data_IF_815802219973
#
_entry.id   IF_815802219973
#
_cell.length_a   1.000
_cell.length_b   1.000
_cell.length_c   1.000
_cell.angle_alpha   90.00
_cell.angle_beta   90.00
_cell.angle_gamma   90.00
#
_symmetry.space_group_name_H-M   'P 1'
#
loop_
_entity.id
_entity.type
_entity.pdbx_description
1 polymer ?
#
# COMPACT_ATOMS: atom_id res chain seq x y z
N UNK A 1 1.52 9.14 -0.41
CA UNK A 1 1.28 8.06 -0.07
C UNK A 1 2.03 6.89 0.27
N UNK A 2 1.85 5.55 0.42
CA UNK A 2 2.06 4.51 0.51
C UNK A 2 2.56 3.99 -0.51
N UNK A 3 3.44 2.77 -0.82
CA UNK A 3 3.95 1.89 -1.19
C UNK A 3 2.78 1.00 -2.17
N UNK A 4 1.59 1.59 -3.05
CA UNK A 4 0.68 1.25 -3.80
C UNK A 4 1.54 0.83 -4.90
N UNK A 5 1.44 -0.54 -5.55
CA UNK A 5 2.07 -0.86 -6.58
C UNK A 5 0.87 -1.81 -7.32
N UNK A 6 1.42 -0.95 -8.44
CA UNK A 6 0.27 -1.51 -9.68
C UNK A 6 -0.50 -2.96 -9.65
N UNK A 7 0.58 -3.49 -8.79
CA UNK A 7 -0.29 -5.31 -8.64
C UNK A 7 -1.29 -5.39 -7.69
N UNK A 8 -1.14 -4.32 -6.53
CA UNK A 8 -2.34 -4.22 -5.18
C UNK A 8 -3.37 -3.79 -5.80
N UNK A 9 -3.30 -2.65 -6.40
CA UNK A 9 -4.26 -2.06 -7.10
C UNK A 9 -5.42 -2.80 -8.39
N UNK A 10 -4.34 -3.40 -9.06
CA UNK A 10 -5.17 -4.59 -9.90
C UNK A 10 -5.83 -5.08 -9.47
N UNK A 11 -5.66 -6.19 -8.45
CA UNK A 11 -5.98 -7.10 -7.20
C UNK A 11 -6.80 -6.64 -6.65
N UNK A 12 -6.91 -5.47 -5.73
CA UNK A 12 -8.56 -4.97 -5.01
C UNK A 12 -9.17 -4.52 -5.98
N UNK A 13 -8.91 -4.06 -7.24
CA UNK A 13 -9.98 -3.98 -8.24
C UNK A 13 -10.57 -5.08 -8.69
N UNK A 14 -9.90 -5.97 -9.22
CA UNK A 14 -10.23 -7.47 -9.21
C UNK A 14 -11.40 -7.94 -8.16
N UNK A 15 -11.30 -7.76 -6.98
CA UNK A 15 -12.33 -8.25 -5.84
C UNK A 15 -13.23 -7.12 -5.58
N UNK A 16 -12.87 -6.27 -5.66
CA UNK A 16 -14.14 -5.30 -5.77
C UNK A 16 -15.23 -5.41 -6.93
N UNK A 17 -14.51 -6.05 -8.04
CA UNK A 17 -15.27 -6.46 -9.41
C UNK A 17 -16.21 -7.47 -9.08
N UNK A 18 -15.60 -8.79 -8.56
CA UNK A 18 -15.76 -9.80 -8.17
C UNK A 18 -16.90 -10.12 -7.08
N UNK A 19 -17.11 -9.23 -6.46
CA UNK A 19 -17.91 -9.02 -5.09
C UNK A 19 -19.20 -8.17 -4.92
N UNK A 20 -20.10 -8.54 -5.04
CA UNK A 20 -21.48 -7.58 -5.07
C UNK A 20 -21.22 -6.75 -3.90
N UNK A 21 -20.81 -5.48 -4.20
CA UNK A 21 -20.56 -4.67 -3.17
C UNK A 21 -21.07 -3.14 -3.37
N UNK A 22 -21.07 -1.96 -2.67
CA UNK A 22 -21.06 -0.80 -2.98
C UNK A 22 -19.76 0.27 -2.63
N UNK A 23 -19.00 -0.51 -1.51
CA UNK A 23 -17.85 -0.10 -1.03
C UNK A 23 -16.71 -0.70 -0.82
N UNK A 24 -15.58 -1.01 -1.04
CA UNK A 24 -14.96 -1.86 -0.30
C UNK A 24 -13.56 -1.15 -0.17
N UNK A 25 -13.32 -1.55 1.13
CA UNK A 25 -12.20 -0.78 2.13
C UNK A 25 -10.89 -2.10 1.70
N UNK A 26 -9.32 -1.50 1.41
CA UNK A 26 -8.10 -2.50 1.40
C UNK A 26 -7.80 -1.89 3.06
N UNK A 27 -7.56 -3.22 3.47
CA UNK A 27 -7.22 -2.94 5.04
C UNK A 27 -5.80 -3.54 4.85
N UNK A 28 -5.04 -2.97 6.57
CA UNK A 28 -3.43 -3.93 6.28
C UNK A 28 -4.18 -4.40 7.71
N UNK A 29 -2.70 -5.29 8.37
CA UNK A 29 -2.77 -5.91 9.74
C UNK A 29 -1.63 -4.69 10.51
N UNK A 30 -1.48 -3.93 11.77
CA UNK A 30 -0.72 -3.80 12.25
C UNK A 30 -0.25 -4.64 13.25
N UNK A 31 1.33 -4.82 13.07
CA UNK A 31 1.82 -5.91 13.84
C UNK A 31 2.81 -5.16 15.10
N UNK A 32 2.57 -3.95 15.24
CA UNK A 32 3.49 -2.66 16.47
C UNK A 32 2.39 -2.78 17.68
N UNK A 33 2.72 -2.28 18.82
CA UNK A 33 1.99 -1.88 20.05
C UNK A 33 1.14 -1.00 19.77
N UNK A 34 0.05 -1.26 19.89
CA UNK A 34 -1.48 -0.76 20.37
C UNK A 34 -1.29 0.95 20.40
N UNK A 35 -0.47 0.90 21.37
CA UNK A 35 0.23 2.84 21.39
C UNK A 35 0.73 3.35 20.85
N UNK A 36 1.25 2.49 19.40
CA UNK A 36 1.71 3.25 18.36
C UNK A 36 1.23 3.32 17.36
N UNK A 37 0.10 2.40 17.06
CA UNK A 37 -0.78 2.65 15.91
C UNK A 37 -1.95 3.89 16.21
N UNK A 38 -1.02 4.20 14.87
CA UNK A 38 -2.42 6.16 14.57
C UNK A 38 -3.37 5.52 13.61
N UNK A 39 -2.96 4.55 12.94
CA UNK A 39 -4.27 4.49 12.08
C UNK A 39 -5.88 4.58 12.04
N UNK A 40 -6.56 4.95 11.71
CA UNK A 40 -8.07 4.25 11.42
C UNK A 40 -8.37 2.93 11.30
N UNK A 41 -9.12 2.15 12.69
CA UNK A 41 -9.47 1.10 13.03
C UNK A 41 -10.71 0.48 12.36
N UNK A 42 -10.64 -0.60 11.65
CA UNK A 42 -12.00 -1.44 11.01
C UNK A 42 -12.32 -1.92 11.97
N UNK A 43 -13.39 -1.71 12.59
CA UNK A 43 -14.48 -2.16 13.18
C UNK A 43 -15.08 -3.34 12.88
N UNK A 44 -15.94 -4.15 13.04
CA UNK A 44 -15.89 -5.14 12.58
C UNK A 44 -17.40 -5.44 13.46
N UNK A 45 -18.55 -6.14 12.73
CA UNK A 45 -19.55 -7.05 13.71
C UNK A 45 -19.07 -8.18 14.66
N UNK A 46 -19.23 -8.12 15.58
CA UNK A 46 -18.62 -9.53 16.72
C UNK A 46 -19.21 -10.27 16.22
N UNK A 47 -18.98 -11.63 16.63
CA UNK A 47 -19.13 -13.13 16.52
C UNK A 47 -20.67 -13.25 17.24
N UNK A 48 -20.85 -12.77 18.24
CA UNK A 48 -22.57 -12.29 19.02
C UNK A 48 -22.73 -11.16 19.59
N UNK A 49 -23.98 -11.24 19.44
CA UNK A 49 -24.55 -9.57 20.14
C UNK A 49 -24.22 -9.29 22.00
N UNK A 50 -24.54 -8.19 21.83
CA UNK A 50 -24.75 -7.80 23.51
C UNK A 50 -25.18 -9.13 24.44
N UNK A 51 -26.12 -9.93 24.42
CA UNK A 51 -26.85 -10.77 24.92
C UNK A 51 -26.58 -12.29 24.61
N UNK A 52 -25.08 -12.34 23.88
CA UNK A 52 -24.52 -13.59 23.57
C UNK A 52 -25.04 -14.11 22.46
N UNK A 53 -25.91 -13.63 21.37
CA UNK A 53 -26.54 -14.38 20.75
C UNK A 53 -25.65 -14.35 19.53
N UNK A 54 -25.49 -15.46 18.72
CA UNK A 54 -24.45 -15.52 17.43
C UNK A 54 -25.29 -14.37 16.07
N UNK A 55 -24.04 -13.55 15.97
CA UNK A 55 -24.83 -12.63 14.97
C UNK A 55 -24.95 -13.08 13.51
N UNK A 56 -24.56 -14.27 13.46
CA UNK A 56 -24.89 -15.37 12.17
C UNK A 56 -24.05 -14.65 10.90
N UNK A 57 -24.64 -14.54 9.53
CA UNK A 57 -24.03 -14.28 8.18
C UNK A 57 -23.40 -12.71 8.59
N UNK A 58 -24.16 -11.73 9.46
CA UNK A 58 -23.52 -10.20 9.57
C UNK A 58 -22.49 -10.43 10.34
N UNK A 59 -21.40 -11.83 11.02
CA UNK A 59 -20.30 -11.40 11.73
C UNK A 59 -19.31 -11.53 10.86
N UNK A 60 -18.51 -10.54 11.48
CA UNK A 60 -17.27 -9.90 10.17
C UNK A 60 -17.57 -8.91 9.70
N UNK A 61 -18.53 -8.28 9.42
CA UNK A 61 -18.94 -6.99 8.23
C UNK A 61 -18.54 -6.04 9.00
N UNK A 62 -17.83 -5.04 8.28
CA UNK A 62 -17.64 -3.81 8.30
C UNK A 62 -18.56 -2.62 9.10
N UNK A 63 -18.30 -2.44 10.36
CA UNK A 63 -19.70 -1.53 10.77
C UNK A 63 -19.21 0.09 10.85
N UNK A 64 -18.01 0.14 11.19
CA UNK A 64 -17.22 1.45 11.08
C UNK A 64 -15.67 1.34 11.10
N UNK A 65 -14.89 2.73 10.38
CA UNK A 65 -13.73 3.30 10.33
C UNK A 65 -13.36 3.81 11.87
N UNK A 66 -12.80 3.92 12.50
CA UNK A 66 -12.34 5.03 13.59
C UNK A 66 -11.60 5.25 13.84
N UNK A 67 -11.66 6.58 13.43
CA UNK A 67 -9.94 7.18 13.46
C UNK A 67 -9.44 7.13 14.96
N UNK A 68 -7.72 6.91 14.60
CA UNK A 68 -7.17 7.40 15.75
C UNK A 68 -7.48 8.08 17.36
N UNK A 69 -7.60 10.05 16.67
CA UNK A 69 -8.03 10.55 17.77
C UNK A 69 -9.18 10.82 18.36
N UNK A 70 -10.32 10.16 17.32
CA UNK A 70 -11.77 10.13 17.38
C UNK A 70 -11.68 9.09 18.94
N UNK A 71 -11.35 8.17 19.05
CA UNK A 71 -11.25 7.10 19.83
C UNK A 71 -10.61 7.63 21.00
N UNK A 72 -8.91 8.20 20.94
CA UNK A 72 -8.77 8.87 22.02
C UNK A 72 -9.52 10.20 22.72
N UNK A 73 -10.61 10.28 21.46
CA UNK A 73 -11.67 11.80 22.61
C UNK A 73 -12.69 10.80 23.70
N UNK A 74 -13.00 9.66 23.47
CA UNK A 74 -13.25 8.89 24.58
C UNK A 74 -12.90 9.08 25.65
N UNK A 75 -14.06 8.95 26.36
CA UNK A 75 -13.49 8.62 28.21
C UNK A 75 -12.45 8.04 28.50
N UNK A 76 -11.68 7.57 29.13
CA UNK A 76 -10.74 6.26 29.89
C UNK A 76 -12.07 5.86 30.52
N UNK A 77 -11.94 4.58 30.03
CA UNK A 77 -13.47 3.38 30.56
C UNK A 77 -14.60 3.64 29.53
N UNK A 78 -14.67 4.73 28.85
CA UNK A 78 -15.76 5.12 28.05
C UNK A 78 -16.09 3.94 26.74
N UNK A 79 -16.85 3.96 26.15
CA UNK A 79 -17.59 3.02 25.38
C UNK A 79 -17.81 3.82 24.23
N UNK A 80 -18.25 3.46 22.70
CA UNK A 80 -19.16 4.04 21.80
C UNK A 80 -20.02 3.13 21.17
N UNK A 81 -20.90 3.33 21.11
CA UNK A 81 -22.29 2.62 20.47
C UNK A 81 -22.35 2.95 18.73
N UNK A 82 -21.78 1.60 18.65
CA UNK A 82 -22.23 1.48 16.81
C UNK A 82 -23.18 0.62 16.17
N UNK A 83 -24.23 0.93 15.48
CA UNK A 83 -25.64 0.63 14.55
C UNK A 83 -25.03 -0.03 13.28
N UNK A 84 -25.69 -1.22 13.43
CA UNK A 84 -25.56 -2.10 12.09
C UNK A 84 -26.71 -2.88 11.66
N UNK A 85 -27.54 -2.28 10.89
CA UNK A 85 -29.08 -2.91 10.78
C UNK A 85 -30.31 -3.09 11.45
N UNK A 86 -29.54 -2.17 12.30
CA UNK A 86 -30.69 -2.01 13.64
C UNK A 86 -30.57 -2.94 14.76
N UNK A 87 -29.14 -3.10 14.79
CA UNK A 87 -28.29 -4.06 16.00
C UNK A 87 -27.55 -3.01 16.28
N UNK A 88 -27.01 -3.02 18.06
CA UNK A 88 -26.13 -2.00 18.17
C UNK A 88 -25.14 -2.80 18.80
N UNK A 89 -24.11 -2.02 18.70
CA UNK A 89 -22.66 -3.29 19.34
C UNK A 89 -22.00 -1.97 19.90
N UNK A 90 -21.64 -2.12 20.93
CA UNK A 90 -21.05 -1.37 22.38
C UNK A 90 -19.07 -1.93 22.07
N UNK A 91 -18.63 -1.17 21.80
CA UNK A 91 -17.21 -1.04 21.87
C UNK A 91 -16.34 -0.19 23.01
N UNK A 92 -15.63 -0.52 23.71
CA UNK A 92 -15.18 0.23 24.68
C UNK A 92 -13.86 0.71 23.91
N UNK A 93 -13.69 2.07 24.59
CA UNK A 93 -11.81 2.66 24.10
C UNK A 93 -10.26 1.60 24.06
N UNK A 94 -10.54 0.72 24.76
CA UNK A 94 -9.52 0.36 24.90
C UNK A 94 -10.00 -1.07 24.03
N UNK A 95 -11.09 -2.06 23.82
CA UNK A 95 -11.08 -2.94 22.65
C UNK A 95 -11.07 -1.95 21.50
N UNK A 96 -11.51 -0.47 21.30
CA UNK A 96 -11.12 0.03 19.57
C UNK A 96 -9.66 0.27 19.59
N UNK A 97 -8.99 0.76 20.72
CA UNK A 97 -6.76 0.62 20.61
C UNK A 97 -6.35 -0.72 20.06
N UNK A 98 -7.28 -1.60 20.73
CA UNK A 98 -6.49 -3.52 20.36
C UNK A 98 -6.72 -3.46 19.22
N UNK A 99 -7.87 -2.83 18.62
CA UNK A 99 -8.02 -3.29 16.43
C UNK A 99 -6.76 -3.03 16.14
N UNK A 100 -6.01 -4.18 15.50
CA UNK A 100 -4.88 -4.27 14.45
C UNK A 100 -5.20 -4.12 13.09
N UNK A 101 -6.15 -4.33 13.02
CA UNK A 101 -6.62 -3.92 11.43
C UNK A 101 -6.92 -2.85 10.95
N UNK A 102 -6.35 -2.24 10.18
CA UNK A 102 -6.28 -0.46 10.00
C UNK A 102 -6.89 -0.25 8.63
N UNK A 103 -7.13 0.76 8.33
CA UNK A 103 -7.61 1.83 7.00
C UNK A 103 -6.24 1.76 6.59
N UNK A 104 -5.96 1.30 5.40
CA UNK A 104 -5.24 2.11 4.08
C UNK A 104 -5.28 3.40 3.42
N UNK A 105 -6.76 3.90 3.63
CA UNK A 105 -7.06 4.91 2.69
C UNK A 105 -6.95 4.50 1.44
N UNK A 106 -6.94 3.65 0.96
CA UNK A 106 -7.63 2.89 -0.37
C UNK A 106 -8.95 2.28 -0.30
N UNK A 107 -10.15 2.91 -1.07
CA UNK A 107 -10.88 2.61 -1.08
C UNK A 107 -11.64 2.61 -2.52
N UNK A 108 -12.58 1.67 -3.03
CA UNK A 108 -13.58 1.32 -4.34
C UNK A 108 -15.04 1.93 -3.79
N UNK A 109 -15.35 2.20 -4.71
CA UNK A 109 -16.90 2.80 -4.03
C UNK A 109 -17.90 2.27 -5.93
N UNK A 110 -19.09 1.84 -5.83
CA UNK A 110 -19.49 2.24 -6.93
C UNK A 110 -20.33 3.65 -7.14
N UNK A 111 -19.98 3.82 -7.98
CA UNK A 111 -20.15 5.28 -8.57
C UNK A 111 -21.10 6.01 -8.24
N UNK A 112 -22.74 5.07 -8.59
CA UNK A 112 -23.86 5.43 -8.52
C UNK A 112 -24.44 6.21 -6.70
N UNK A 113 -23.83 4.47 -5.97
CA UNK A 113 -23.79 4.92 -4.05
C UNK A 113 -23.29 5.58 -3.91
N UNK A 114 -21.75 6.07 -4.52
CA UNK A 114 -21.12 7.64 -4.14
C UNK A 114 -22.01 8.65 -4.04
N UNK A 115 -22.47 8.56 -5.12
CA UNK A 115 -23.05 10.02 -5.79
C UNK A 115 -24.38 10.74 -4.69
N UNK A 116 -25.05 9.27 -4.50
CA UNK A 116 -26.23 9.55 -4.14
C UNK A 116 -25.73 9.61 -2.42
N UNK A 117 -24.90 9.44 -1.75
CA UNK A 117 -24.62 9.19 -0.75
C UNK A 117 -23.28 10.58 0.70
N UNK A 118 -22.19 10.86 -0.64
CA UNK A 118 -21.71 11.47 -0.16
C UNK A 118 -21.41 13.19 0.62
N UNK A 119 -22.66 13.56 0.16
CA UNK A 119 -23.33 14.85 0.41
C UNK A 119 -23.77 14.85 1.95
N UNK A 120 -24.10 13.60 2.65
CA UNK A 120 -24.71 13.40 3.76
C UNK A 120 -23.36 12.82 4.77
N UNK A 121 -22.22 13.07 4.55
CA UNK A 121 -20.60 13.44 5.50
C UNK A 121 -20.85 14.80 6.39
N UNK A 122 -20.43 14.47 7.27
CA UNK A 122 -21.02 15.90 8.65
C UNK A 122 -19.90 15.77 8.94
N UNK A 123 -19.15 17.02 9.89
CA UNK A 123 -18.43 17.32 10.33
C UNK A 123 -17.94 17.13 12.20
N UNK A 124 -18.85 15.87 12.32
CA UNK A 124 -19.21 16.09 13.89
C UNK A 124 -18.10 14.99 14.20
N UNK A 125 -17.35 15.48 14.06
CA UNK A 125 -15.47 14.55 14.69
C UNK A 125 -14.64 15.54 15.57
N UNK A 126 -13.73 14.66 16.24
CA UNK A 126 -12.36 15.66 16.80
C UNK A 126 -11.96 16.56 16.33
N UNK A 127 -12.01 16.35 15.03
CA UNK A 127 -11.05 17.00 13.90
C UNK A 127 -11.83 18.25 12.72
N UNK A 128 -13.36 18.05 13.36
CA UNK A 128 -14.15 19.10 12.78
C UNK A 128 -14.21 18.80 11.28
N UNK A 129 -13.77 17.80 10.60
CA UNK A 129 -13.38 17.92 9.32
C UNK A 129 -14.38 16.61 8.34
N UNK A 130 -14.76 16.59 7.16
CA UNK A 130 -15.11 16.09 6.49
C UNK A 130 -14.31 14.54 6.18
N UNK A 131 -14.97 13.21 6.70
CA UNK A 131 -14.21 12.05 6.63
C UNK A 131 -14.88 11.31 5.54
N UNK A 132 -14.08 10.61 4.63
CA UNK A 132 -14.46 9.86 3.86
C UNK A 132 -14.84 8.17 4.58
N UNK A 133 -14.04 8.07 5.51
CA UNK A 133 -14.92 7.02 6.49
C UNK A 133 -15.70 6.81 6.90
N UNK A 134 -16.44 8.02 6.96
CA UNK A 134 -18.03 8.03 7.44
C UNK A 134 -18.60 7.57 6.50
N UNK A 135 -18.21 7.47 5.37
CA UNK A 135 -19.66 6.42 4.59
C UNK A 135 -20.09 5.53 5.20
N UNK A 136 -18.22 4.71 5.09
CA UNK A 136 -19.09 3.26 6.29
C UNK A 136 -20.47 2.87 6.58
N UNK A 137 -20.15 4.07 7.67
CA UNK A 137 -21.86 4.15 8.62
C UNK A 137 -22.66 4.54 7.97
N UNK A 138 -22.77 5.67 7.16
CA UNK A 138 -23.87 6.38 5.74
C UNK A 138 -24.84 5.05 5.11
N UNK A 139 -23.15 4.53 4.49
CA UNK A 139 -24.01 3.14 3.76
C UNK A 139 -24.40 2.26 4.06
N UNK A 140 -24.25 1.54 5.48
CA UNK A 140 -24.37 0.98 6.55
C UNK A 140 -26.10 0.85 6.51
N UNK A 141 -26.65 1.94 7.43
CA UNK A 141 -27.66 2.93 7.54
C UNK A 141 -28.46 2.61 6.51
N UNK A 142 -27.79 3.02 5.22
CA UNK A 142 -29.20 2.94 3.84
C UNK A 142 -28.94 1.26 3.57
N UNK A 143 -28.80 0.45 3.85
CA UNK A 143 -28.66 -0.77 3.21
C UNK A 143 -27.63 -1.29 2.39
N UNK A 144 -26.91 -0.15 2.02
CA UNK A 144 -25.37 -0.94 1.46
C UNK A 144 -24.78 -1.46 1.62
N UNK A 145 -23.70 -2.43 0.78
CA UNK A 145 -23.06 -3.46 1.33
C UNK A 145 -21.47 -2.93 1.45
N UNK A 146 -21.00 -2.80 2.40
CA UNK A 146 -19.43 -2.70 2.51
C UNK A 146 -18.80 -3.93 2.93
N UNK A 147 -17.87 -3.40 1.85
CA UNK A 147 -16.72 -5.52 2.34
C UNK A 147 -15.41 -4.62 2.92
N UNK A 148 -14.59 -5.42 3.00
CA UNK A 148 -13.61 -4.79 3.82
C UNK A 148 -12.06 -6.53 3.22
N UNK A 149 -11.12 -5.62 2.47
CA UNK A 149 -10.27 -7.12 2.22
C UNK A 149 -8.36 -6.61 2.57
N UNK A 150 -8.46 -7.64 3.58
CA UNK A 150 -6.64 -7.14 3.54
C UNK A 150 -5.97 -7.47 2.73
N UNK A 151 -4.87 -6.45 2.56
CA UNK A 151 -3.66 -6.45 1.22
C UNK A 151 -2.81 -7.46 1.98
N UNK A 152 -2.38 -8.49 0.68
CA UNK A 152 -1.86 -9.42 0.55
C UNK A 152 -0.15 -9.14 1.54
N UNK A 153 0.74 -7.97 1.22
CA UNK A 153 1.45 -8.06 2.26
C UNK A 153 1.43 -6.40 2.84
N UNK A 154 1.67 -6.14 4.01
CA UNK A 154 1.86 -5.01 5.22
C UNK A 154 2.87 -4.21 4.06
N UNK A 155 3.97 -4.81 3.69
CA UNK A 155 4.48 -4.04 2.99
C UNK A 155 4.06 -3.11 1.74
N UNK A 156 3.31 -3.45 1.29
CA UNK A 156 2.20 -2.49 0.48
C UNK A 156 1.62 -1.76 0.38
N UNK A 157 1.37 -1.86 1.83
CA UNK A 157 0.30 -0.97 2.61
C UNK A 157 1.22 0.11 2.94
N UNK A 158 2.36 0.39 3.21
CA UNK A 158 3.18 1.19 3.98
C UNK A 158 3.05 2.31 3.87
N UNK A 159 2.29 3.14 4.54
CA UNK A 159 2.55 4.45 4.18
C UNK A 159 3.78 5.67 5.18
N UNK A 160 3.73 6.87 4.58
CA UNK A 160 5.41 7.17 5.17
C UNK A 160 4.57 8.48 5.73
N UNK A 161 4.85 8.85 7.16
CA UNK A 161 4.44 10.44 7.87
C UNK A 161 6.33 10.55 8.15
N UNK A 162 6.84 10.23 8.60
CA UNK A 162 8.02 9.88 9.42
C UNK A 162 9.55 9.08 8.03
N UNK A 163 10.45 10.09 8.16
CA UNK A 163 11.74 9.67 7.28
C UNK A 163 12.09 8.11 7.87
N UNK A 164 12.05 7.95 8.82
CA UNK A 164 12.36 6.41 9.45
C UNK A 164 11.65 5.15 8.28
N UNK A 165 10.11 5.62 8.37
CA UNK A 165 9.73 4.80 7.49
C UNK A 165 10.05 4.85 6.20
N UNK A 166 9.87 5.97 5.43
CA UNK A 166 10.35 6.26 4.29
C UNK A 166 11.84 5.26 3.84
N UNK A 167 13.16 5.75 4.67
CA UNK A 167 13.81 4.47 4.72
C UNK A 167 13.94 2.91 4.48
N UNK A 168 13.30 2.84 5.35
CA UNK A 168 12.41 1.18 5.78
C UNK A 168 11.87 1.05 3.92
N UNK A 169 11.16 1.50 3.66
CA UNK A 169 10.89 1.67 2.40
C UNK A 169 11.73 1.43 1.26
N UNK A 170 12.41 2.51 1.52
CA UNK A 170 13.58 1.96 0.34
C UNK A 170 14.54 0.91 0.67
N UNK A 171 14.91 0.54 1.33
CA UNK A 171 15.46 -1.06 2.10
C UNK A 171 14.54 -2.06 1.34
N UNK A 172 13.25 -2.10 1.61
CA UNK A 172 12.50 -3.16 1.29
C UNK A 172 12.30 -3.14 -0.83
N UNK A 173 12.61 -1.98 -1.27
CA UNK A 173 12.87 -1.44 -2.62
C UNK A 173 13.74 -2.26 -3.33
N UNK A 174 14.89 -1.82 -2.42
CA UNK A 174 16.39 -2.50 -2.78
C UNK A 174 16.27 -3.80 -2.71
N UNK A 175 15.98 -4.41 -2.09
CA UNK A 175 15.55 -5.80 -1.61
C UNK A 175 14.93 -6.54 -2.89
N UNK A 176 13.85 -5.87 -2.82
CA UNK A 176 13.10 -6.59 -4.02
C UNK A 176 13.75 -6.56 -5.19
N UNK A 177 14.08 -5.46 -5.64
CA UNK A 177 14.53 -5.74 -7.14
C UNK A 177 15.81 -6.47 -7.06
N UNK A 178 17.04 -6.40 -5.76
CA UNK A 178 17.71 -7.56 -5.86
C UNK A 178 17.40 -9.05 -6.25
N UNK A 179 16.73 -9.45 -5.39
CA UNK A 179 15.78 -10.68 -5.22
C UNK A 179 14.84 -11.20 -6.76
N UNK A 180 14.78 -10.31 -7.51
CA UNK A 180 14.41 -10.47 -9.08
C UNK A 180 15.58 -10.51 -9.51
N UNK A 181 17.33 -10.36 -9.19
CA UNK A 181 18.20 -10.15 -9.86
C UNK A 181 19.26 -10.59 -9.75
N UNK A 182 19.22 -10.98 -8.80
CA UNK A 182 20.67 -12.00 -7.93
C UNK A 182 21.09 -13.49 -8.91
N UNK A 183 19.95 -13.94 -9.13
CA UNK A 183 20.54 -15.45 -10.46
C UNK A 183 21.16 -15.11 -12.08
N UNK A 184 20.64 -13.82 -12.26
CA UNK A 184 20.54 -13.16 -13.54
C UNK A 184 21.75 -12.10 -13.90
N UNK A 185 22.49 -11.34 -12.74
CA UNK A 185 23.42 -9.91 -12.72
C UNK A 185 24.67 -10.35 -11.78
N UNK A 186 25.41 -9.74 -11.63
CA UNK A 186 26.24 -9.16 -10.50
C UNK A 186 26.19 -8.20 -9.69
N UNK A 187 25.87 -8.16 -8.87
CA UNK A 187 25.55 -6.57 -7.79
C UNK A 187 26.31 -6.73 -6.77
N UNK A 188 27.31 -5.65 -6.55
CA UNK A 188 28.47 -5.97 -5.79
C UNK A 188 28.10 -5.27 -4.41
N UNK A 189 27.01 -4.60 -4.33
CA UNK A 189 26.21 -4.41 -2.47
C UNK A 189 25.10 -4.70 -3.13
N UNK A 190 24.64 -5.05 -2.24
CA UNK A 190 22.92 -5.55 -2.39
C UNK A 190 21.91 -4.81 -1.62
N UNK A 191 22.51 -3.88 -0.61
CA UNK A 191 22.11 -2.64 -0.01
C UNK A 191 22.05 -1.42 -0.58
N UNK A 192 22.84 -1.13 -1.62
CA UNK A 192 23.23 -0.02 -2.64
C UNK A 192 23.26 -0.08 -3.78
N UNK A 193 22.27 0.01 -4.73
CA UNK A 193 21.71 0.16 -5.90
C UNK A 193 20.61 0.65 -6.57
N UNK A 194 20.24 1.34 -7.52
CA UNK A 194 18.86 1.52 -7.66
C UNK A 194 18.62 1.17 -9.26
N UNK A 195 17.97 0.27 -9.48
CA UNK A 195 17.72 0.31 -10.90
C UNK A 195 15.88 0.80 -11.39
N UNK A 196 15.31 1.22 -11.98
CA UNK A 196 14.14 1.68 -12.08
C UNK A 196 13.38 0.03 -12.45
N UNK A 197 12.52 -0.36 -12.50
CA UNK A 197 11.43 -1.49 -12.83
C UNK A 197 11.64 -1.67 -14.17
N UNK A 198 11.36 -0.97 -14.97
CA UNK A 198 11.57 -1.18 -16.68
C UNK A 198 12.71 -1.49 -17.01
N UNK A 199 13.71 -1.65 -16.58
CA UNK A 199 15.23 -1.83 -16.67
C UNK A 199 15.39 -2.86 -16.63
N UNK A 200 14.76 -3.62 -14.81
CA UNK A 200 14.83 -4.88 -14.45
C UNK A 200 14.15 -5.72 -15.25
N UNK A 201 12.55 -5.33 -15.66
CA UNK A 201 12.29 -5.88 -16.53
C UNK A 201 12.52 -6.30 -17.88
N UNK A 202 13.64 -4.99 -18.60
CA UNK A 202 14.19 -5.32 -19.84
C UNK A 202 15.55 -6.45 -19.53
N UNK A 203 16.09 -6.01 -18.58
CA UNK A 203 17.38 -7.18 -17.99
C UNK A 203 16.74 -8.76 -17.80
N UNK A 204 15.54 -8.90 -17.12
CA UNK A 204 14.98 -10.30 -17.36
C UNK A 204 14.58 -10.79 -18.55
N UNK A 205 13.81 -10.04 -19.49
CA UNK A 205 13.52 -10.02 -20.99
C UNK A 205 14.84 -10.87 -21.91
N UNK A 206 15.61 -9.90 -21.16
CA UNK A 206 17.27 -10.28 -22.08
C UNK A 206 17.87 -11.73 -21.38
N UNK A 207 17.52 -11.77 -20.36
CA UNK A 207 18.10 -13.35 -19.79
C UNK A 207 17.39 -14.52 -20.67
N UNK A 208 16.15 -14.38 -20.70
CA UNK A 208 15.33 -15.69 -21.13
C UNK A 208 15.09 -15.59 -22.23
N UNK A 209 16.07 -14.89 -23.15
CA UNK A 209 16.07 -14.44 -24.74
C UNK A 209 17.64 -14.82 -25.05
N UNK A 210 18.84 -14.72 -24.30
CA UNK A 210 20.10 -14.71 -24.93
C UNK A 210 20.88 -15.56 -23.75
N UNK A 211 20.67 -16.11 -22.43
CA UNK A 211 21.25 -16.73 -21.78
C UNK A 211 21.93 -15.92 -21.02
N UNK A 212 23.25 -16.45 -20.39
CA UNK A 212 24.03 -15.18 -19.52
C UNK A 212 23.79 -14.07 -19.41
N UNK A 213 23.57 -13.18 -18.83
CA UNK A 213 24.13 -11.93 -19.36
C UNK A 213 25.87 -11.25 -18.81
N UNK A 214 26.31 -11.39 -18.21
CA UNK A 214 27.50 -10.77 -17.58
C UNK A 214 27.69 -9.49 -17.02
N UNK A 215 26.62 -9.10 -16.96
CA UNK A 215 26.10 -7.60 -16.44
C UNK A 215 26.60 -7.43 -15.05
N UNK A 216 27.40 -6.51 -14.75
CA UNK A 216 27.76 -5.80 -13.75
C UNK A 216 27.45 -4.86 -12.83
N UNK A 217 26.91 -4.69 -11.47
CA UNK A 217 26.02 -3.46 -11.23
C UNK A 217 27.13 -3.18 -10.12
N UNK A 218 27.81 -2.18 -9.69
CA UNK A 218 28.48 -1.63 -8.61
C UNK A 218 27.79 -0.93 -7.86
N UNK A 219 28.55 -0.59 -6.72
CA UNK A 219 28.13 0.18 -5.36
C UNK A 219 27.49 0.92 -5.76
N UNK A 220 26.81 1.58 -5.48
CA UNK A 220 25.98 3.20 -5.21
C UNK A 220 25.18 3.20 -7.07
N UNK A 221 25.25 2.27 -7.69
CA UNK A 221 24.79 2.67 -9.02
C UNK A 221 23.33 2.90 -9.13
N UNK A 222 23.23 3.91 -9.53
CA UNK A 222 21.60 4.56 -10.53
C UNK A 222 20.84 4.74 -11.47
N UNK A 223 20.51 3.50 -12.19
CA UNK A 223 20.04 3.41 -13.39
C UNK A 223 18.34 3.75 -13.39
N UNK A 224 18.00 4.85 -13.90
CA UNK A 224 16.47 5.47 -14.21
C UNK A 224 15.82 5.01 -15.21
N UNK A 225 14.48 5.28 -15.20
CA UNK A 225 13.75 4.63 -16.59
C UNK A 225 13.82 5.13 -18.11
N UNK A 226 14.04 4.19 -18.76
CA UNK A 226 14.08 4.15 -19.97
C UNK A 226 15.85 3.89 -20.42
N UNK A 227 16.54 3.95 -19.55
CA UNK A 227 17.74 2.97 -19.94
C UNK A 227 18.01 1.32 -20.54
N UNK A 228 18.59 0.94 -21.23
CA UNK A 228 18.75 0.02 -21.75
C UNK A 228 20.02 -0.30 -21.98
N UNK A 229 20.62 -1.88 -21.18
CA UNK A 229 21.47 -2.57 -20.94
C UNK A 229 21.61 -3.48 -21.73
N UNK A 230 22.60 -3.67 -22.69
CA UNK A 230 23.18 -5.20 -23.35
C UNK A 230 24.08 -6.27 -22.60
N UNK A 231 24.03 -7.65 -22.53
CA UNK A 231 24.72 -8.07 -22.54
C UNK A 231 26.44 -8.20 -21.99
N UNK A 232 27.64 -8.37 -20.84
CA UNK A 232 28.66 -8.01 -20.50
C UNK A 232 28.89 -6.28 -20.26
N UNK A 233 27.85 -5.98 -19.72
CA UNK A 233 27.76 -4.17 -19.62
C UNK A 233 28.30 -4.20 -18.35
N UNK A 234 29.63 -3.43 -17.81
CA UNK A 234 29.66 -3.29 -16.28
C UNK A 234 29.86 -1.88 -15.75
N UNK A 235 29.04 -1.43 -14.96
CA UNK A 235 28.47 -0.25 -14.05
C UNK A 235 29.76 -0.05 -13.08
N UNK A 236 30.81 0.79 -13.51
CA UNK A 236 31.32 1.37 -12.30
C UNK A 236 30.61 1.82 -11.05
N UNK A 237 31.31 2.02 -9.55
CA UNK A 237 30.48 2.28 -8.39
C UNK A 237 30.31 3.89 -8.68
N UNK A 238 28.65 4.32 -7.89
CA UNK A 238 27.92 5.49 -8.01
C UNK A 238 27.97 6.04 -9.63
N UNK A 239 28.31 5.45 -10.83
CA UNK A 239 27.32 6.00 -12.09
C UNK A 239 25.78 5.82 -11.88
N UNK A 240 25.63 6.87 -12.71
CA UNK A 240 24.15 7.43 -12.81
C UNK A 240 24.17 7.35 -14.17
N UNK A 241 23.03 6.66 -14.77
CA UNK A 241 22.56 6.57 -16.17
C UNK A 241 20.59 7.07 -16.02
N UNK A 242 20.27 7.93 -16.76
CA UNK A 242 19.14 8.42 -17.07
C UNK A 242 18.52 8.21 -18.46
N UNK A 243 17.25 8.43 -18.53
CA UNK A 243 16.53 8.76 -19.80
C UNK A 243 16.85 7.45 -21.02
N UNK A 244 17.11 8.12 -22.19
CA UNK A 244 17.08 6.86 -23.38
C UNK A 244 18.40 6.79 -23.65
N UNK A 245 19.35 6.42 -22.89
CA UNK A 245 20.67 5.81 -22.45
C UNK A 245 20.84 4.56 -23.14
N UNK A 246 21.45 4.12 -23.71
CA UNK A 246 21.75 2.75 -24.21
C UNK A 246 22.98 2.27 -24.43
N UNK A 247 23.94 1.34 -23.31
CA UNK A 247 24.66 0.74 -23.60
C UNK A 247 24.97 -0.63 -24.41
N UNK A 248 25.71 -0.63 -25.27
CA UNK A 248 25.80 -1.66 -26.41
C UNK A 248 26.80 -2.74 -25.72
N UNK A 249 26.65 -4.06 -26.25
CA UNK A 249 27.27 -5.08 -25.57
C UNK A 249 29.07 -4.99 -25.15
N UNK A 250 29.43 -5.62 -23.53
CA UNK A 250 30.76 -5.23 -23.35
C UNK A 250 31.07 -3.73 -22.98
N UNK A 251 30.58 -2.67 -22.84
CA UNK A 251 30.36 -1.39 -22.33
C UNK A 251 30.54 -1.63 -20.84
N UNK A 252 32.35 -0.84 -21.17
CA UNK A 252 32.46 -0.86 -19.53
C UNK A 252 32.09 0.76 -18.96
N UNK A 253 31.65 1.13 -18.03
CA UNK A 253 31.12 2.60 -17.71
C UNK A 253 32.05 2.59 -16.04
N UNK A 254 33.37 3.39 -15.82
CA UNK A 254 33.96 3.68 -15.12
C UNK A 254 33.43 4.61 -13.94
N UNK A 255 33.68 4.25 -12.56
CA UNK A 255 33.50 5.01 -11.27
C UNK A 255 33.00 6.34 -11.25
N UNK A 256 31.47 6.97 -10.56
CA UNK A 256 31.32 8.32 -10.95
C UNK A 256 31.17 9.15 -12.09
N UNK A 257 30.57 8.29 -13.24
CA UNK A 257 30.19 8.65 -14.51
C UNK A 257 28.63 8.47 -14.41
N UNK A 258 28.44 9.65 -14.93
CA UNK A 258 26.81 10.21 -14.78
C UNK A 258 27.02 10.17 -16.31
N UNK A 259 25.82 9.66 -17.19
CA UNK A 259 24.98 9.45 -18.31
C UNK A 259 23.47 9.81 -18.28
N UNK A 260 22.92 11.28 -19.35
CA UNK A 260 22.12 11.28 -19.38
C UNK A 260 21.37 12.20 -20.71
N UNK A 261 20.36 11.63 -21.79
CA UNK A 261 19.86 12.42 -22.15
C UNK A 261 18.87 13.53 -21.98
N UNK A 262 19.21 14.35 -23.17
CA UNK A 262 17.63 15.36 -22.65
C UNK A 262 16.82 14.95 -23.53
N UNK A 263 15.55 15.41 -23.07
CA UNK A 263 14.71 15.21 -24.11
C UNK A 263 15.00 15.99 -25.22
N UNK A 264 14.58 15.77 -26.65
CA UNK A 264 15.11 16.84 -27.31
C UNK A 264 13.17 18.07 -27.34
N UNK A 265 13.83 18.88 -27.24
CA UNK A 265 12.77 20.39 -27.41
C UNK A 265 12.32 20.07 -28.36
N UNK A 266 11.50 19.82 -28.84
CA UNK A 266 10.23 19.61 -30.06
C UNK A 266 9.39 21.20 -29.77
#
# INVERSE_FOLDING_TARGET
MGWLTQRVVAQFRQDFEAQSCDMMVLTGLYDGAAESNYYGRIVRVPDVDAQGSPTGEDAGRVVAIKEHKDILGLPIGGSEQLDYKGQSFTFTRDELLHINEINTLVVAFRESALREHIGAMDTDNVQGELMLTDLVEIFNRNGLIVRAVPAVSEEEILGFNVKSVWRQMETIATRRSYERLMDIVTIVDEEDFFLDDDVIDQIIALDERSGPLDIVIGKGVQVGAGVQLAPKVHLGDRCRLSGGVLLGEGVQIGPGVELSTYPEQT
#
